data_IF_020622237515
#
_entry.id   IF_020622237515
#
_cell.length_a   1.000
_cell.length_b   1.000
_cell.length_c   1.000
_cell.angle_alpha   90.00
_cell.angle_beta   90.00
_cell.angle_gamma   90.00
#
_symmetry.space_group_name_H-M   'P 1'
#
loop_
_entity.id
_entity.type
_entity.pdbx_description
1 polymer ?
#
# COMPACT_ATOMS: atom_id res chain seq x y z
N UNK A 1 14.21 31.72 30.14
CA UNK A 1 13.41 30.74 29.21
C UNK A 1 14.48 29.31 28.99
N UNK A 2 14.02 28.41 29.32
CA UNK A 2 15.06 27.63 29.31
C UNK A 2 15.25 27.09 27.87
N UNK A 3 16.27 26.80 27.50
CA UNK A 3 16.70 26.43 26.38
C UNK A 3 16.51 24.98 26.17
N UNK A 4 15.10 24.45 24.92
CA UNK A 4 16.04 23.20 24.55
C UNK A 4 16.55 22.48 23.97
N UNK A 5 17.46 21.48 24.32
CA UNK A 5 18.27 20.76 24.11
C UNK A 5 18.25 20.59 22.39
N UNK A 6 19.48 20.84 21.21
CA UNK A 6 19.34 20.32 19.71
C UNK A 6 19.03 18.82 20.14
N UNK A 7 18.29 18.25 19.14
CA UNK A 7 18.07 17.15 18.51
C UNK A 7 19.61 16.54 17.76
N UNK A 8 20.26 15.39 18.53
CA UNK A 8 21.10 15.04 17.99
C UNK A 8 20.56 14.26 16.94
N UNK A 9 20.55 14.66 15.46
CA UNK A 9 21.25 13.85 14.19
C UNK A 9 21.31 12.58 14.98
N UNK A 10 21.15 11.65 15.19
CA UNK A 10 21.36 10.02 14.74
C UNK A 10 22.21 9.90 13.60
N UNK A 11 22.89 10.68 12.80
CA UNK A 11 23.55 10.35 11.18
C UNK A 11 23.92 8.50 10.85
N UNK A 12 23.09 8.01 11.62
CA UNK A 12 23.68 6.44 11.35
C UNK A 12 21.96 5.13 11.25
N UNK A 13 20.54 5.98 11.15
CA UNK A 13 19.91 5.18 10.78
C UNK A 13 19.56 4.85 9.33
N UNK A 14 19.74 5.71 8.85
CA UNK A 14 19.38 6.18 7.13
C UNK A 14 19.28 5.08 6.07
N UNK A 15 20.25 4.35 6.26
CA UNK A 15 20.50 2.76 5.24
C UNK A 15 20.67 1.53 5.57
N UNK A 16 20.15 1.42 6.77
CA UNK A 16 19.38 0.19 7.10
C UNK A 16 18.29 -0.35 6.55
N UNK A 17 17.32 0.19 6.56
CA UNK A 17 15.46 0.18 6.31
C UNK A 17 15.09 0.55 4.84
N UNK A 18 14.36 -0.14 4.39
CA UNK A 18 13.80 0.70 3.20
C UNK A 18 11.68 0.17 3.55
N UNK A 19 11.63 1.61 3.07
CA UNK A 19 10.46 1.52 3.08
C UNK A 19 9.40 1.30 1.38
N UNK A 20 9.06 0.42 0.96
CA UNK A 20 8.28 0.53 -0.35
C UNK A 20 6.99 0.89 0.09
N UNK A 21 6.73 2.04 -0.75
CA UNK A 21 5.43 2.76 -0.87
C UNK A 21 5.09 2.31 -1.88
N UNK A 22 3.88 2.79 -2.86
CA UNK A 22 3.15 3.65 -3.74
C UNK A 22 2.50 4.76 -3.61
N UNK A 23 2.50 5.07 -5.23
CA UNK A 23 2.16 6.68 -5.86
C UNK A 23 1.33 7.40 -4.96
N UNK A 24 0.20 6.30 -4.41
CA UNK A 24 -1.27 6.69 -3.85
C UNK A 24 -1.02 6.25 -2.62
N UNK A 25 0.39 6.21 -1.79
CA UNK A 25 -0.03 6.32 -0.75
C UNK A 25 0.48 7.74 -0.32
N UNK A 26 -0.51 8.68 1.07
CA UNK A 26 -0.69 9.44 1.64
C UNK A 26 -0.66 9.21 3.14
N UNK A 27 0.91 9.84 3.65
CA UNK A 27 1.42 9.72 4.96
C UNK A 27 0.67 11.27 5.72
N UNK A 28 -0.42 10.18 6.65
CA UNK A 28 -1.07 10.87 7.71
C UNK A 28 -0.56 11.13 9.22
N UNK A 29 -0.01 10.21 9.38
CA UNK A 29 1.01 10.31 11.29
C UNK A 29 2.68 10.12 10.90
N UNK A 30 3.38 10.58 12.03
CA UNK A 30 4.33 9.85 11.60
C UNK A 30 4.27 8.10 12.17
N UNK A 31 5.45 8.10 10.82
CA UNK A 31 5.61 6.30 10.42
C UNK A 31 6.63 5.98 11.54
N UNK A 32 7.08 5.18 12.42
CA UNK A 32 7.83 4.46 13.47
C UNK A 32 8.41 3.31 12.13
N UNK A 33 9.40 3.06 12.68
CA UNK A 33 9.69 1.47 11.95
C UNK A 33 8.84 0.23 12.64
N UNK A 34 7.91 -0.17 12.16
CA UNK A 34 7.57 -1.40 12.29
C UNK A 34 7.81 -2.38 12.15
N UNK A 35 9.60 -2.13 11.16
CA UNK A 35 10.11 -3.81 11.73
C UNK A 35 10.79 -4.08 12.74
N UNK A 36 10.74 -5.42 13.14
CA UNK A 36 11.50 -5.88 14.81
C UNK A 36 11.88 -7.32 13.96
N UNK A 37 13.05 -7.84 15.15
CA UNK A 37 13.78 -8.79 15.51
C UNK A 37 14.35 -9.57 14.55
N UNK A 38 14.17 -8.71 13.43
CA UNK A 38 14.75 -9.17 11.92
C UNK A 38 13.49 -9.68 11.07
N UNK A 39 12.14 -9.01 11.31
CA UNK A 39 11.09 -9.46 10.28
C UNK A 39 10.60 -7.91 10.04
N UNK A 40 10.72 -7.91 8.49
CA UNK A 40 9.87 -6.66 8.06
C UNK A 40 8.47 -6.52 8.43
N UNK A 41 7.91 -5.69 8.32
CA UNK A 41 6.73 -5.10 8.81
C UNK A 41 5.61 -4.88 7.60
N UNK A 42 4.58 -5.47 7.07
CA UNK A 42 3.82 -5.47 6.03
C UNK A 42 2.21 -5.61 6.35
N UNK A 43 1.65 -5.05 5.62
CA UNK A 43 0.00 -4.81 5.73
C UNK A 43 -0.47 -6.22 5.19
N UNK A 44 -1.43 -6.73 5.58
CA UNK A 44 -2.58 -7.79 5.16
C UNK A 44 -3.38 -7.31 4.59
N UNK A 45 -3.65 -7.73 2.62
CA UNK A 45 -4.42 -7.67 2.14
C UNK A 45 -4.90 -8.96 2.41
N UNK A 46 -6.70 -8.57 2.65
CA UNK A 46 -7.75 -9.49 2.40
C UNK A 46 -8.02 -10.48 1.44
N UNK A 47 -7.46 -9.59 0.04
CA UNK A 47 -7.10 -10.78 -1.06
C UNK A 47 -6.57 -11.74 -1.75
N UNK A 48 -5.51 -11.23 -1.15
CA UNK A 48 -4.08 -11.78 -0.69
C UNK A 48 -4.08 -13.44 0.32
N UNK A 49 -4.22 -14.47 -0.67
CA UNK A 49 -4.59 -15.69 -0.01
C UNK A 49 -4.48 -17.03 -0.17
N UNK A 50 -3.11 -17.27 -0.29
CA UNK A 50 -2.12 -18.00 -1.03
C UNK A 50 -2.92 -19.96 -1.24
N UNK A 51 -3.82 -20.04 0.10
CA UNK A 51 -4.01 -21.31 0.31
C UNK A 51 -5.33 -21.35 -0.05
N UNK A 52 -6.24 -20.25 -0.18
CA UNK A 52 -7.41 -20.80 -0.76
C UNK A 52 -6.96 -20.62 -2.78
N UNK A 53 -5.60 -20.68 -2.98
CA UNK A 53 -5.10 -20.62 -4.26
C UNK A 53 -3.99 -21.42 -4.56
N UNK A 54 -4.05 -22.71 -3.82
CA UNK A 54 -3.14 -23.40 -3.62
C UNK A 54 -2.42 -23.85 -4.85
N UNK A 55 -3.40 -24.58 -5.52
CA UNK A 55 -2.72 -24.99 -6.90
C UNK A 55 -1.65 -24.28 -7.67
N UNK A 56 -2.46 -22.96 -7.81
CA UNK A 56 -1.55 -22.10 -8.79
C UNK A 56 -0.47 -21.87 -8.10
N UNK A 57 -0.54 -21.29 -6.65
CA UNK A 57 0.93 -21.32 -6.20
C UNK A 57 1.47 -22.81 -6.06
N UNK A 58 1.50 -23.59 -5.79
CA UNK A 58 2.55 -24.86 -6.23
C UNK A 58 3.29 -24.78 -7.06
N UNK A 59 3.29 -24.24 -8.01
CA UNK A 59 3.85 -23.66 -9.31
C UNK A 59 5.12 -23.08 -9.31
N UNK A 60 4.88 -21.89 -8.11
CA UNK A 60 6.33 -20.90 -7.50
C UNK A 60 6.47 -21.17 -6.47
N UNK A 61 6.10 -22.03 -5.30
CA UNK A 61 6.21 -22.84 -4.09
C UNK A 61 5.99 -23.62 -4.32
N UNK A 62 7.17 -24.56 -4.45
CA UNK A 62 7.07 -26.48 -4.23
C UNK A 62 6.33 -26.89 -2.99
N UNK A 63 6.45 -27.75 -2.92
CA UNK A 63 5.50 -28.97 -1.69
C UNK A 63 6.76 -29.02 -0.58
N UNK A 64 7.94 -29.09 -1.64
CA UNK A 64 9.67 -29.78 -0.62
C UNK A 64 10.05 -27.84 -0.15
N UNK A 65 9.21 -26.73 -0.53
CA UNK A 65 9.33 -25.26 0.62
C UNK A 65 8.86 -25.66 1.73
N UNK A 66 7.48 -26.38 1.71
CA UNK A 66 6.51 -26.62 2.88
C UNK A 66 5.42 -26.29 2.73
N UNK A 67 4.42 -25.70 3.59
CA UNK A 67 3.28 -25.39 3.80
C UNK A 67 2.57 -23.97 2.90
N UNK A 68 1.59 -23.70 2.23
CA UNK A 68 1.24 -22.42 1.39
C UNK A 68 0.97 -21.87 2.67
N UNK A 69 0.73 -22.29 3.92
CA UNK A 69 0.34 -21.31 4.65
C UNK A 69 1.89 -20.47 5.36
N UNK A 70 3.09 -20.54 4.85
CA UNK A 70 4.03 -20.02 5.20
C UNK A 70 4.42 -18.65 4.44
N UNK A 71 3.23 -18.65 3.36
CA UNK A 71 3.52 -17.46 2.33
C UNK A 71 2.17 -16.53 3.20
N UNK A 72 3.11 -15.51 3.31
CA UNK A 72 2.13 -14.21 4.44
C UNK A 72 1.39 -13.50 2.95
N UNK A 73 -0.10 -13.22 3.70
CA UNK A 73 -1.11 -12.54 2.90
C UNK A 73 -0.68 -11.11 2.78
N UNK A 74 0.49 -11.06 2.43
CA UNK A 74 1.09 -9.36 1.94
C UNK A 74 0.77 -9.13 0.41
N UNK A 75 1.60 -8.12 0.18
CA UNK A 75 1.76 -7.41 -1.26
C UNK A 75 3.12 -7.12 -1.15
N UNK A 76 4.22 -6.54 -2.20
CA UNK A 76 5.11 -5.30 -2.07
C UNK A 76 5.25 -4.69 -1.35
N UNK A 77 3.83 -3.90 -0.79
CA UNK A 77 3.93 -2.63 -0.03
C UNK A 77 2.55 -2.72 0.91
N UNK A 78 2.51 -1.28 1.64
CA UNK A 78 3.81 -0.73 2.35
C UNK A 78 4.79 -1.91 3.27
N UNK A 79 5.70 -1.86 2.75
CA UNK A 79 6.55 -2.89 3.65
C UNK A 79 8.04 -1.98 4.33
N UNK A 80 7.92 -2.02 5.26
CA UNK A 80 9.07 -1.82 5.78
C UNK A 80 10.40 -2.98 6.24
N UNK A 81 11.67 -3.22 5.21
CA UNK A 81 12.21 -4.18 5.32
C UNK A 81 13.48 -3.66 5.56
N UNK A 82 14.77 -4.26 6.03
CA UNK A 82 16.00 -4.28 6.24
C UNK A 82 16.51 -4.11 5.13
N UNK A 83 17.53 -3.47 3.93
CA UNK A 83 18.18 -3.82 2.81
C UNK A 83 18.65 -4.88 2.72
N UNK A 84 19.47 -5.43 3.43
CA UNK A 84 19.82 -7.13 3.16
C UNK A 84 19.05 -7.93 3.07
N UNK A 85 17.72 -7.87 3.39
CA UNK A 85 17.10 -8.95 3.30
C UNK A 85 16.43 -8.41 2.20
N UNK A 86 16.09 -7.53 1.36
CA UNK A 86 15.51 -7.16 0.24
C UNK A 86 16.46 -7.54 -1.03
N UNK A 87 17.58 -7.15 -0.43
CA UNK A 87 18.70 -7.96 -1.19
C UNK A 87 18.57 -9.14 -2.09
N UNK A 88 18.78 -10.12 -0.19
CA UNK A 88 18.76 -11.17 -0.78
C UNK A 88 17.55 -12.17 -1.59
N UNK A 89 15.94 -11.42 -1.10
CA UNK A 89 15.12 -11.73 -2.33
C UNK A 89 14.93 -10.99 -3.30
N UNK A 90 15.08 -9.76 -3.97
CA UNK A 90 15.27 -9.32 -5.45
C UNK A 90 15.36 -10.13 -6.11
N UNK A 91 16.46 -10.87 -6.49
CA UNK A 91 17.10 -11.75 -7.47
C UNK A 91 15.53 -12.54 -7.93
N UNK A 92 15.49 -13.41 -6.48
CA UNK A 92 13.74 -14.27 -6.77
C UNK A 92 12.36 -13.30 -7.23
N UNK A 93 12.67 -11.84 -6.36
CA UNK A 93 11.47 -11.36 -6.71
C UNK A 93 11.43 -10.69 -8.15
N UNK A 94 12.44 -10.76 -9.11
CA UNK A 94 12.40 -10.19 -10.36
C UNK A 94 11.91 -11.12 -11.38
N UNK A 95 11.99 -12.36 -10.95
CA UNK A 95 12.10 -13.74 -11.66
C UNK A 95 10.63 -14.13 -11.62
N UNK A 96 10.26 -14.46 -10.35
CA UNK A 96 8.27 -14.87 -10.28
C UNK A 96 7.44 -14.30 -10.85
N UNK A 97 7.22 -12.79 -10.94
CA UNK A 97 6.61 -12.63 -11.45
C UNK A 97 6.33 -12.58 -13.46
N UNK A 98 7.70 -13.10 -13.56
CA UNK A 98 7.78 -12.78 -15.03
C UNK A 98 7.49 -14.65 -15.29
N UNK A 99 7.38 -15.52 -14.68
CA UNK A 99 6.83 -16.83 -14.68
C UNK A 99 5.69 -16.68 -14.47
N UNK A 100 5.03 -15.40 -13.22
CA UNK A 100 3.41 -16.02 -13.08
C UNK A 100 2.79 -15.73 -14.24
N UNK A 101 3.85 -14.12 -15.04
CA UNK A 101 2.90 -13.62 -16.28
C UNK A 101 2.83 -14.52 -17.44
N UNK A 102 4.00 -15.21 -17.32
CA UNK A 102 4.24 -16.72 -18.82
C UNK A 102 3.37 -17.88 -18.64
N UNK A 103 2.29 -17.82 -17.65
CA UNK A 103 1.47 -18.89 -16.60
C UNK A 103 0.08 -18.37 -17.16
N UNK A 104 -0.57 -18.52 -18.45
CA UNK A 104 -1.86 -18.27 -18.55
C UNK A 104 -2.98 -18.30 -17.37
N UNK A 105 -2.90 -19.55 -16.74
CA UNK A 105 -3.74 -19.94 -15.47
C UNK A 105 -3.52 -18.89 -14.16
N UNK A 106 -2.19 -18.56 -14.20
CA UNK A 106 -1.62 -17.74 -13.06
C UNK A 106 -2.34 -16.29 -13.63
N UNK A 107 -1.87 -15.86 -14.52
CA UNK A 107 -1.71 -14.83 -14.92
C UNK A 107 -3.08 -13.97 -14.77
N UNK A 108 -4.34 -15.11 -15.73
CA UNK A 108 -5.74 -14.95 -15.12
C UNK A 108 -6.13 -14.72 -14.02
N UNK A 109 -5.83 -16.00 -13.08
CA UNK A 109 -5.99 -15.67 -11.84
C UNK A 109 -5.58 -14.55 -10.83
N UNK A 110 -4.66 -14.30 -11.12
CA UNK A 110 -4.15 -13.16 -10.22
C UNK A 110 -4.12 -11.61 -10.52
N UNK A 111 -3.85 -11.54 -12.10
CA UNK A 111 -4.31 -10.27 -12.74
C UNK A 111 -3.14 -8.64 -12.29
N UNK A 112 -4.06 -8.36 -11.58
CA UNK A 112 -3.14 -6.88 -11.43
C UNK A 112 -2.88 -6.75 -9.82
N UNK A 113 -3.03 -8.44 -9.32
CA UNK A 113 -2.27 -8.52 -7.82
C UNK A 113 -1.23 -9.42 -7.85
N UNK A 114 -0.74 -9.65 -8.94
CA UNK A 114 0.11 -10.87 -9.46
C UNK A 114 1.51 -10.41 -9.24
N UNK A 115 1.80 -9.58 -9.10
CA UNK A 115 2.70 -8.58 -8.36
C UNK A 115 3.44 -8.90 -6.75
N UNK A 116 2.34 -8.54 -6.43
CA UNK A 116 2.03 -9.23 -5.03
C UNK A 116 2.46 -10.42 -4.35
N UNK A 117 1.60 -11.30 -4.95
CA UNK A 117 1.72 -12.63 -5.09
C UNK A 117 3.28 -13.31 -4.97
N UNK A 118 3.43 -12.47 -6.06
CA UNK A 118 5.14 -12.86 -6.69
C UNK A 118 6.14 -12.48 -5.58
N UNK A 119 6.09 -11.05 -4.92
CA UNK A 119 6.57 -10.81 -3.91
C UNK A 119 6.23 -11.85 -2.54
N UNK A 120 4.76 -11.97 -2.16
CA UNK A 120 4.80 -12.95 -1.11
C UNK A 120 5.84 -14.29 -1.14
N UNK A 121 5.46 -15.14 -2.36
CA UNK A 121 6.11 -15.95 -2.46
C UNK A 121 7.77 -16.03 -2.67
N UNK A 122 8.49 -15.11 -3.20
CA UNK A 122 9.73 -15.04 -3.64
C UNK A 122 9.99 -14.92 -1.81
N UNK A 123 9.40 -13.96 -0.91
CA UNK A 123 9.80 -14.21 0.87
C UNK A 123 9.83 -15.18 1.28
N UNK A 124 8.63 -15.96 0.94
CA UNK A 124 8.26 -17.73 1.22
C UNK A 124 9.53 -18.57 0.90
N UNK A 125 9.99 -18.31 -0.14
CA UNK A 125 11.27 -19.10 -0.82
C UNK A 125 12.31 -18.92 -0.28
N UNK A 126 12.53 -17.89 0.84
CA UNK A 126 13.95 -17.57 1.41
C UNK A 126 13.20 -17.61 3.25
N UNK A 127 12.12 -18.22 3.16
CA UNK A 127 12.14 -18.26 4.82
C UNK A 127 11.67 -17.03 5.89
N UNK A 128 11.57 -16.02 4.56
CA UNK A 128 11.36 -14.81 5.51
C UNK A 128 9.60 -14.56 5.72
N UNK A 129 9.18 -14.21 6.90
CA UNK A 129 7.50 -13.77 7.67
C UNK A 129 7.75 -12.08 7.96
N UNK A 130 6.70 -11.97 7.91
CA UNK A 130 6.12 -10.53 8.48
C UNK A 130 5.52 -10.26 9.66
N UNK A 131 6.01 -9.37 10.18
CA UNK A 131 4.92 -8.37 11.13
C UNK A 131 4.08 -8.37 10.21
N UNK A 132 2.58 -8.56 10.15
CA UNK A 132 1.62 -8.27 9.73
C UNK A 132 0.80 -7.04 10.53
N UNK A 133 0.59 -6.19 10.19
CA UNK A 133 0.47 -4.60 11.10
C UNK A 133 -0.65 -4.18 10.09
N UNK A 134 -1.74 -4.61 10.95
CA UNK A 134 -3.09 -4.18 10.20
C UNK A 134 -3.58 -2.66 10.34
N UNK A 135 -2.88 -1.96 11.55
CA UNK A 135 -3.20 -0.31 11.50
C UNK A 135 -1.61 0.51 10.50
N UNK A 136 -1.36 0.02 9.23
CA UNK A 136 -0.47 0.44 8.53
C UNK A 136 -0.88 1.18 7.74
N UNK A 137 -1.69 0.99 7.41
CA UNK A 137 -2.82 1.92 6.65
C UNK A 137 -3.76 1.62 6.19
N UNK A 138 -4.42 2.58 5.94
CA UNK A 138 -5.86 2.57 5.74
C UNK A 138 -6.51 2.53 3.64
N UNK A 139 -7.90 2.26 3.89
CA UNK A 139 -8.42 2.02 2.24
C UNK A 139 -9.73 2.89 2.34
N UNK A 140 -9.86 3.98 2.52
CA UNK A 140 -11.18 4.40 1.74
C UNK A 140 -12.12 4.45 0.39
N UNK A 141 -13.00 4.34 0.41
CA UNK A 141 -14.29 4.53 1.52
C UNK A 141 -13.99 3.43 2.37
N UNK A 142 -13.99 2.44 2.58
CA UNK A 142 -14.57 1.43 2.91
C UNK A 142 -13.45 1.39 5.08
N UNK A 143 -12.52 1.90 5.32
CA UNK A 143 -12.53 2.71 6.28
C UNK A 143 -12.31 3.77 6.66
N UNK A 144 -13.27 3.92 7.03
CA UNK A 144 -14.38 5.39 8.14
C UNK A 144 -13.43 6.31 8.70
N UNK A 145 -12.17 6.25 9.38
CA UNK A 145 -11.43 6.79 10.39
C UNK A 145 -10.03 6.48 10.16
N UNK A 146 -9.37 7.57 10.93
CA UNK A 146 -7.92 8.04 10.38
C UNK A 146 -7.20 7.61 11.79
N UNK A 147 -7.42 8.40 13.07
CA UNK A 147 -7.03 8.16 13.83
C UNK A 147 -5.44 7.74 14.03
N UNK A 148 -5.44 6.92 14.89
CA UNK A 148 -3.72 6.55 14.93
C UNK A 148 -3.06 5.92 13.07
N UNK A 149 -3.91 5.43 12.69
CA UNK A 149 -3.00 4.86 11.32
C UNK A 149 -1.98 5.71 10.62
N UNK A 150 -1.08 5.13 10.08
CA UNK A 150 0.08 5.87 9.23
C UNK A 150 -0.37 6.37 7.82
N UNK A 151 -0.80 5.68 7.17
CA UNK A 151 -0.98 5.65 5.59
C UNK A 151 -2.21 5.68 5.09
N UNK A 152 -2.95 6.68 3.98
CA UNK A 152 -3.57 6.20 3.42
C UNK A 152 -3.49 6.01 2.06
N UNK A 153 -4.67 5.10 1.85
CA UNK A 153 -3.96 4.15 0.67
C UNK A 153 -5.34 4.21 -0.62
N UNK A 154 -5.08 5.56 -1.51
CA UNK A 154 -6.69 5.81 -2.25
C UNK A 154 -6.37 5.16 -3.55
N UNK A 155 -6.67 3.81 -3.34
CA UNK A 155 -7.22 2.64 -4.45
C UNK A 155 -8.18 2.73 -5.15
N UNK A 156 -9.74 3.21 -4.42
CA UNK A 156 -10.43 2.81 -4.43
C UNK A 156 -11.52 4.32 -5.31
N UNK A 157 -12.11 4.40 -6.00
CA UNK A 157 -13.09 5.10 -6.11
C UNK A 157 -13.86 5.90 -5.14
N UNK A 158 -14.24 6.99 -4.31
CA UNK A 158 -15.07 7.50 -3.40
C UNK A 158 -16.09 8.43 -4.42
N UNK A 159 -17.00 7.71 -4.60
CA UNK A 159 -18.56 8.33 -4.55
C UNK A 159 -19.91 8.48 -3.93
N UNK A 160 -19.76 9.63 -3.92
CA UNK A 160 -20.86 10.28 -2.26
C UNK A 160 -22.25 10.82 -3.22
N UNK A 161 -23.45 10.77 -2.64
CA UNK A 161 -24.49 11.59 -3.20
C UNK A 161 -24.11 12.76 -2.30
N UNK A 162 -25.00 14.02 -2.54
CA UNK A 162 -24.97 15.38 -1.31
C UNK A 162 -25.45 14.82 -0.17
N UNK A 163 -25.58 13.56 -0.02
CA UNK A 163 -26.30 13.81 1.27
C UNK A 163 -25.14 13.19 2.04
N UNK A 164 -23.62 12.55 1.81
CA UNK A 164 -23.03 12.01 2.25
C UNK A 164 -23.20 10.61 2.09
N UNK A 165 -23.86 10.30 1.41
CA UNK A 165 -24.52 8.56 1.50
C UNK A 165 -23.22 7.93 0.02
N UNK A 166 -21.96 6.78 0.26
CA UNK A 166 -21.75 5.92 -0.45
C UNK A 166 -22.39 5.44 -1.50
N UNK A 167 -21.84 5.93 -2.63
CA UNK A 167 -23.10 5.06 -4.58
C UNK A 167 -21.84 4.28 -4.89
N UNK A 168 -22.10 2.83 -4.60
CA UNK A 168 -21.81 1.88 -5.10
C UNK A 168 -21.71 1.26 -6.45
N UNK A 169 -20.93 1.78 -7.45
CA UNK A 169 -20.96 1.30 -9.32
C UNK A 169 -21.38 2.22 -9.43
N UNK A 170 -21.49 3.60 -9.26
CA UNK A 170 -21.97 4.86 -9.77
C UNK A 170 -21.45 5.88 -9.74
N UNK A 171 -21.33 6.78 -10.15
CA UNK A 171 -20.75 7.85 -10.25
C UNK A 171 -21.53 8.65 -9.49
N UNK A 172 -21.04 9.31 -8.42
CA UNK A 172 -21.63 10.21 -7.58
C UNK A 172 -21.67 11.66 -7.81
N UNK A 173 -23.01 12.52 -6.94
CA UNK A 173 -22.23 13.55 -7.15
C UNK A 173 -21.77 14.22 -6.80
N UNK A 174 -20.45 14.00 -5.58
CA UNK A 174 -19.14 14.30 -5.42
C UNK A 174 -18.68 12.78 -5.73
N UNK A 175 -17.17 13.35 -6.02
CA UNK A 175 -16.40 12.04 -6.32
C UNK A 175 -14.85 12.40 -6.40
N UNK A 176 -14.21 11.51 -5.92
CA UNK A 176 -12.73 11.02 -5.70
C UNK A 176 -12.21 10.09 -6.49
N UNK A 177 -11.48 9.79 -7.48
CA UNK A 177 -11.11 8.35 -8.34
C UNK A 177 -9.83 9.01 -8.88
N UNK A 178 -8.81 8.50 -8.75
CA UNK A 178 -7.35 9.12 -9.40
C UNK A 178 -7.17 8.98 -10.82
N UNK A 179 -8.45 7.61 -11.10
CA UNK A 179 -8.15 7.23 -12.18
C UNK A 179 -8.83 8.13 -13.30
N UNK A 180 -9.93 9.16 -12.63
CA UNK A 180 -10.40 10.41 -13.07
C UNK A 180 -9.19 11.50 -14.02
N UNK A 181 -7.64 11.66 -13.49
CA UNK A 181 -6.88 11.99 -13.45
C UNK A 181 -5.84 11.47 -14.57
N UNK A 182 -5.90 10.18 -15.33
CA UNK A 182 -5.25 9.19 -16.15
C UNK A 182 -4.37 10.23 -16.79
N UNK A 183 -5.24 11.96 -17.58
CA UNK A 183 -4.01 12.13 -18.73
C UNK A 183 -3.55 13.71 -18.26
N UNK A 184 -3.74 13.73 -17.06
CA UNK A 184 -2.86 15.02 -16.25
C UNK A 184 -3.54 15.02 -14.88
N UNK A 185 -2.65 16.18 -14.33
CA UNK A 185 -3.00 16.15 -12.55
C UNK A 185 -4.13 16.49 -12.19
N UNK A 186 -4.84 16.16 -11.25
CA UNK A 186 -6.07 16.54 -10.71
C UNK A 186 -6.20 18.28 -10.03
N UNK A 187 -6.94 18.97 -10.26
CA UNK A 187 -6.87 20.12 -9.90
C UNK A 187 -6.57 20.75 -8.79
N UNK A 188 -5.77 21.98 -8.71
CA UNK A 188 -5.10 22.31 -7.65
C UNK A 188 -6.21 22.43 -6.00
N UNK A 189 -7.49 22.50 -6.32
CA UNK A 189 -8.69 22.60 -5.76
C UNK A 189 -9.72 21.72 -5.98
N UNK A 190 -9.88 20.56 -5.33
CA UNK A 190 -11.09 19.53 -5.53
C UNK A 190 -11.93 20.26 -4.56
N UNK A 191 -13.81 20.12 -4.79
CA UNK A 191 -14.27 20.31 -3.92
C UNK A 191 -14.31 19.45 -2.33
N UNK A 192 -14.40 19.94 -1.42
CA UNK A 192 -14.72 18.67 -0.07
C UNK A 192 -16.37 18.41 -0.01
N UNK A 193 -16.14 17.01 0.07
CA UNK A 193 -17.39 16.00 -0.14
C UNK A 193 -18.41 16.81 0.86
N UNK A 194 -19.56 16.58 1.22
CA UNK A 194 -20.56 16.90 1.88
C UNK A 194 -20.39 16.19 3.17
N UNK A 195 -21.16 16.83 4.29
CA UNK A 195 -21.21 16.48 5.28
C UNK A 195 -21.91 14.98 5.78
N UNK A 196 -21.38 14.34 6.32
CA UNK A 196 -21.94 13.37 6.54
C UNK A 196 -20.78 11.67 5.72
N UNK A 197 -20.09 12.37 4.94
CA UNK A 197 -18.50 11.91 4.30
C UNK A 197 -17.53 10.97 5.38
N UNK A 198 -17.13 10.34 5.49
CA UNK A 198 -16.01 9.40 6.58
C UNK A 198 -15.14 10.79 6.80
N UNK A 199 -14.43 10.64 7.56
CA UNK A 199 -12.89 11.38 8.53
C UNK A 199 -12.32 11.01 7.18
N UNK A 200 -11.71 9.76 7.04
CA UNK A 200 -10.96 9.45 5.83
C UNK A 200 -11.17 9.44 4.32
N UNK A 201 -12.40 9.94 4.29
CA UNK A 201 -12.09 10.73 3.11
C UNK A 201 -12.32 12.22 2.54
N UNK A 202 -12.79 12.78 4.06
CA UNK A 202 -12.36 14.07 4.10
C UNK A 202 -11.06 14.82 4.04
N UNK A 203 -9.95 13.76 4.43
CA UNK A 203 -8.71 13.45 4.77
C UNK A 203 -8.15 13.46 3.98
N UNK A 204 -8.38 12.22 3.08
CA UNK A 204 -7.63 12.35 1.88
C UNK A 204 -7.92 13.23 0.68
N UNK A 205 -8.71 13.78 0.58
CA UNK A 205 -8.98 15.32 0.10
C UNK A 205 -8.09 16.17 0.24
N UNK A 206 -8.52 16.48 1.66
CA UNK A 206 -7.74 17.92 1.99
C UNK A 206 -6.09 17.80 1.82
N UNK A 207 -5.87 16.91 1.96
CA UNK A 207 -4.27 16.46 1.76
C UNK A 207 -3.48 16.52 0.48
N UNK A 208 -4.57 15.91 -0.58
CA UNK A 208 -4.46 16.16 -2.09
C UNK A 208 -4.66 17.86 -2.38
N UNK A 209 -5.69 18.86 -1.55
CA UNK A 209 -5.54 19.97 -2.02
C UNK A 209 -4.28 20.98 -1.48
N UNK A 210 -3.74 20.02 -0.06
CA UNK A 210 -2.69 20.95 0.31
C UNK A 210 -1.41 20.66 -0.49
N UNK A 211 -1.44 19.35 -1.05
CA UNK A 211 -0.21 18.95 -1.60
C UNK A 211 -0.11 19.57 -3.18
N UNK A 212 -1.56 19.67 -4.02
CA UNK A 212 -1.83 20.39 -5.10
C UNK A 212 -1.35 21.89 -4.81
N UNK A 213 -1.88 22.20 -4.18
CA UNK A 213 -1.40 24.03 -3.74
C UNK A 213 0.05 24.39 -3.35
N UNK A 214 0.84 23.00 -3.26
CA UNK A 214 2.33 23.36 -2.62
C UNK A 214 3.39 22.56 -3.52
N UNK A 215 2.59 22.06 -4.20
CA UNK A 215 3.65 21.38 -5.43
C UNK A 215 4.01 22.40 -6.55
N UNK A 216 5.13 23.12 -7.15
CA UNK A 216 5.74 23.89 -8.25
C UNK A 216 5.62 23.16 -9.29
N UNK A 217 4.79 24.13 -10.12
CA UNK A 217 4.16 23.73 -11.70
C UNK A 217 3.45 22.13 -11.87
N UNK A 218 2.41 22.59 -10.45
CA UNK A 218 1.35 21.35 -10.69
C UNK A 218 0.32 21.28 -11.86
N UNK A 219 0.14 22.39 -12.35
CA UNK A 219 -0.68 22.82 -13.48
C UNK A 219 -0.13 22.92 -14.88
N UNK A 220 1.29 22.92 -14.73
CA UNK A 220 2.18 22.83 -15.98
C UNK A 220 2.35 21.47 -16.83
N UNK A 221 1.56 22.09 -18.21
CA UNK A 221 1.66 21.09 -18.86
C UNK A 221 3.31 21.46 -20.01
#
# INVERSE_FOLDING_TARGET
>A
MRGFPPLKVQNNLCNRYILMAEPDHIFVNPLPNLSHGGYPAAFPFFYIKPAENEKIIRKFYPEEKGPVTNIDPIGNFPVIIKKSLLEKIAPTWMNVPLRMKDDPETDKAFGWVLEMYAYAVASALHGMQHILQKDFMIQPPWDLEVGKKFVIHYTYGCDYSLKGKLTYGKIGKWRFDKRSYLRGPPPKILPLPSPGVPESVVTLVKMVNEATANIPGWDAE
#
